data_IF_897412574330
#
_entry.id   IF_897412574330
#
_cell.length_a   1.000
_cell.length_b   1.000
_cell.length_c   1.000
_cell.angle_alpha   90.00
_cell.angle_beta   90.00
_cell.angle_gamma   90.00
#
_symmetry.space_group_name_H-M   'P 1'
#
loop_
_entity.id
_entity.type
_entity.pdbx_description
1 polymer ?
#
# COMPACT_ATOMS: atom_id res chain seq x y z
N UNK A 1 0.70 -50.55 34.28
CA UNK A 1 0.81 -49.61 35.91
C UNK A 1 1.54 -48.04 35.15
N UNK A 2 1.37 -47.31 36.04
CA UNK A 2 2.04 -46.22 35.58
C UNK A 2 2.92 -45.28 34.91
N UNK A 3 3.38 -44.39 34.38
CA UNK A 3 2.75 -42.74 35.60
C UNK A 3 2.42 -42.07 33.78
N UNK A 4 1.47 -41.31 34.70
CA UNK A 4 1.19 -40.32 33.73
C UNK A 4 2.08 -39.07 34.86
N UNK A 5 2.41 -37.99 34.10
CA UNK A 5 3.29 -37.12 34.46
C UNK A 5 2.31 -35.72 33.96
N UNK A 6 2.21 -34.70 34.79
CA UNK A 6 1.25 -33.36 34.26
C UNK A 6 2.12 -32.48 33.69
N UNK A 7 1.49 -31.74 33.19
CA UNK A 7 1.79 -30.42 32.00
C UNK A 7 2.47 -29.40 33.25
N UNK A 8 3.39 -28.28 33.41
CA UNK A 8 3.38 -26.98 34.02
C UNK A 8 2.88 -26.31 32.97
N UNK A 9 1.98 -25.21 32.78
CA UNK A 9 1.40 -24.19 32.32
C UNK A 9 2.44 -23.11 32.52
N UNK A 10 2.78 -22.40 32.12
CA UNK A 10 3.84 -20.98 32.02
C UNK A 10 3.02 -19.74 31.48
N UNK A 11 2.32 -19.02 32.11
CA UNK A 11 2.77 -17.82 32.30
C UNK A 11 2.71 -17.13 31.05
N UNK A 12 1.38 -16.63 30.45
CA UNK A 12 0.63 -15.43 29.90
C UNK A 12 0.84 -13.97 30.50
N UNK A 13 2.16 -13.23 29.99
CA UNK A 13 2.03 -12.03 30.46
C UNK A 13 1.95 -11.20 29.53
N UNK A 14 0.60 -10.53 29.73
CA UNK A 14 -0.10 -9.61 29.12
C UNK A 14 0.56 -8.25 29.30
N UNK A 15 1.44 -7.22 28.37
CA UNK A 15 2.13 -6.04 28.98
C UNK A 15 0.69 -5.01 28.05
N UNK A 16 -0.19 -4.97 28.90
CA UNK A 16 -0.92 -3.58 28.74
C UNK A 16 -0.26 -2.43 28.58
N UNK A 17 -0.73 -1.32 27.91
CA UNK A 17 -0.28 0.27 28.75
C UNK A 17 0.35 0.57 27.59
N UNK A 18 0.13 2.22 26.91
CA UNK A 18 -0.71 2.98 27.33
C UNK A 18 -1.07 4.06 25.96
N UNK A 19 -2.31 4.26 26.35
CA UNK A 19 -2.87 5.26 24.90
C UNK A 19 -2.87 6.68 25.69
N UNK A 20 -1.84 7.07 24.67
CA UNK A 20 -1.72 8.70 24.58
C UNK A 20 -2.35 9.25 23.71
N UNK A 21 -3.70 9.37 24.42
CA UNK A 21 -4.78 10.66 23.46
C UNK A 21 -4.35 12.09 23.93
N UNK A 22 -3.43 12.37 22.97
CA UNK A 22 -3.33 14.44 22.77
C UNK A 22 -4.29 15.10 22.74
N UNK A 23 -5.39 15.59 23.17
CA UNK A 23 -6.37 16.30 22.71
C UNK A 23 -5.72 18.06 22.91
N UNK A 24 -5.31 17.96 21.71
CA UNK A 24 -5.03 19.54 20.75
C UNK A 24 -6.53 20.06 20.61
N UNK A 25 -7.24 20.40 21.84
CA UNK A 25 -8.48 21.54 21.76
C UNK A 25 -7.55 23.28 21.99
N UNK A 26 -7.28 23.72 21.01
CA UNK A 26 -7.17 24.87 20.79
C UNK A 26 -7.51 25.86 20.15
N UNK A 27 -8.66 25.81 20.62
CA UNK A 27 -9.39 27.22 20.30
C UNK A 27 -9.40 28.74 20.16
N UNK A 28 -8.79 28.77 19.16
CA UNK A 28 -8.40 30.44 18.62
C UNK A 28 -9.52 31.19 18.32
N UNK A 29 -10.59 31.87 18.81
CA UNK A 29 -11.40 32.22 18.62
C UNK A 29 -10.96 34.16 18.86
N UNK A 30 -10.80 34.86 17.20
CA UNK A 30 -10.54 36.04 17.08
C UNK A 30 -12.05 37.03 16.79
N UNK A 31 -12.61 37.40 17.68
CA UNK A 31 -13.25 38.64 17.35
C UNK A 31 -12.73 39.65 16.66
N UNK A 32 -13.52 40.02 15.71
CA UNK A 32 -12.71 41.70 15.39
C UNK A 32 -14.04 41.94 14.38
N UNK A 33 -15.27 42.63 15.30
CA UNK A 33 -16.18 43.56 14.98
C UNK A 33 -15.59 44.75 14.00
N UNK A 34 -16.21 45.32 13.19
CA UNK A 34 -16.92 46.80 13.16
C UNK A 34 -16.31 47.79 13.19
N UNK A 35 -15.39 47.99 12.46
CA UNK A 35 -14.99 50.06 12.50
C UNK A 35 -15.36 49.98 10.83
N UNK A 36 -17.24 50.77 10.67
CA UNK A 36 -17.20 51.00 9.48
C UNK A 36 -16.59 52.90 9.75
N UNK A 37 -16.01 53.04 8.45
CA UNK A 37 -15.75 54.52 7.60
C UNK A 37 -15.21 54.27 6.56
N UNK A 38 -16.38 55.22 5.65
CA UNK A 38 -16.12 55.57 4.33
C UNK A 38 -15.02 55.55 3.73
N UNK A 39 -14.29 55.06 2.58
CA UNK A 39 -13.28 55.41 1.70
C UNK A 39 -13.67 55.25 0.39
N UNK A 40 -14.55 55.86 -0.81
CA UNK A 40 -14.52 55.77 -1.71
C UNK A 40 -12.97 55.83 -2.64
N UNK A 41 -11.99 55.20 -2.80
CA UNK A 41 -11.01 54.63 -3.36
C UNK A 41 -11.17 53.71 -4.09
N UNK A 42 -11.71 52.89 -5.37
CA UNK A 42 -11.26 51.98 -5.82
C UNK A 42 -10.02 51.86 -6.31
N UNK A 43 -8.89 51.43 -5.55
CA UNK A 43 -7.62 50.83 -5.86
C UNK A 43 -7.97 49.34 -6.40
N UNK A 44 -7.27 49.26 -7.47
CA UNK A 44 -7.21 47.93 -8.27
C UNK A 44 -6.67 47.47 -7.29
N UNK A 45 -7.13 46.30 -6.99
CA UNK A 45 -6.22 45.20 -6.39
C UNK A 45 -5.49 44.61 -7.38
N UNK A 46 -4.34 44.60 -7.59
CA UNK A 46 -3.49 43.94 -8.60
C UNK A 46 -3.79 42.42 -8.23
N UNK A 47 -3.95 42.05 -9.23
CA UNK A 47 -4.87 40.80 -9.71
C UNK A 47 -3.02 39.74 -8.89
N UNK A 48 -2.91 39.99 -7.94
CA UNK A 48 -1.95 38.92 -7.21
C UNK A 48 -2.19 37.60 -8.05
N UNK A 49 -1.40 37.24 -9.41
CA UNK A 49 -1.05 36.05 -10.32
C UNK A 49 -1.78 35.20 -8.75
N UNK A 50 -2.72 34.68 -8.72
CA UNK A 50 -2.91 33.25 -8.17
C UNK A 50 -2.49 31.83 -8.95
N UNK A 51 -0.82 32.03 -8.63
CA UNK A 51 0.09 30.73 -8.81
C UNK A 51 -0.82 30.11 -7.87
N UNK A 52 -1.79 29.06 -8.14
CA UNK A 52 -2.08 28.06 -7.53
C UNK A 52 -1.05 27.06 -7.22
N UNK A 53 -0.96 26.95 -5.93
CA UNK A 53 0.02 25.97 -5.29
C UNK A 53 0.17 24.98 -6.26
N UNK A 54 1.25 24.85 -6.52
CA UNK A 54 1.48 23.73 -7.82
C UNK A 54 1.71 22.42 -6.81
N UNK A 55 0.95 21.73 -6.31
CA UNK A 55 1.02 20.39 -5.30
C UNK A 55 1.55 19.69 -6.34
N UNK A 56 3.30 19.21 -5.79
CA UNK A 56 3.66 18.10 -6.59
C UNK A 56 2.51 17.01 -6.64
N UNK A 57 2.35 16.95 -8.22
CA UNK A 57 1.44 15.67 -8.49
C UNK A 57 1.65 14.12 -8.00
N UNK A 58 1.19 13.87 -6.65
CA UNK A 58 1.35 13.06 -6.17
C UNK A 58 1.73 11.64 -7.67
N UNK A 59 3.10 11.04 -7.31
CA UNK A 59 3.62 10.25 -8.82
C UNK A 59 2.28 9.25 -8.62
N UNK A 60 2.03 8.81 -9.55
CA UNK A 60 0.63 8.23 -10.43
C UNK A 60 1.48 7.13 -10.21
N UNK A 61 1.04 5.93 -8.80
CA UNK A 61 1.42 4.58 -9.10
C UNK A 61 0.84 3.64 -10.01
N UNK A 62 2.04 3.14 -10.97
CA UNK A 62 1.59 2.14 -12.43
C UNK A 62 0.95 0.85 -11.38
N UNK A 63 0.60 0.53 -10.72
CA UNK A 63 0.19 -0.31 -10.21
C UNK A 63 -1.28 -0.45 -9.71
N UNK A 64 -2.09 -1.25 -9.53
CA UNK A 64 -3.43 -1.70 -8.58
C UNK A 64 -3.00 -2.49 -7.35
N UNK A 65 -4.31 -1.97 -6.19
CA UNK A 65 -4.01 -2.81 -4.93
C UNK A 65 -5.87 -3.35 -4.93
N UNK A 66 -5.33 -4.30 -4.90
CA UNK A 66 -7.33 -5.00 -4.82
C UNK A 66 -6.78 -6.23 -3.51
N UNK A 67 -8.11 -5.95 -3.23
CA UNK A 67 -8.81 -7.21 -2.33
C UNK A 67 -9.04 -6.36 -0.79
N UNK A 68 -8.58 -5.42 -0.65
CA UNK A 68 -7.84 -4.49 0.44
C UNK A 68 -8.13 -2.72 0.32
N UNK A 69 -7.53 -2.42 1.35
CA UNK A 69 -6.90 -1.23 1.62
C UNK A 69 -5.68 -1.27 2.11
N UNK A 70 -4.37 -0.50 1.81
CA UNK A 70 -2.84 -0.54 2.46
C UNK A 70 -2.68 0.83 2.81
N UNK A 71 -2.36 0.83 3.65
CA UNK A 71 -1.40 2.40 4.17
C UNK A 71 -0.59 2.90 3.24
N UNK A 72 -0.15 4.21 2.94
CA UNK A 72 0.69 4.65 2.26
C UNK A 72 1.62 4.32 2.47
N UNK A 73 2.48 4.19 3.90
CA UNK A 73 3.37 3.49 4.97
C UNK A 73 3.59 2.05 4.55
N UNK A 74 2.51 1.26 4.27
CA UNK A 74 2.45 0.08 4.44
C UNK A 74 3.07 -0.53 2.21
N UNK A 75 2.36 0.52 1.79
CA UNK A 75 2.69 0.42 0.56
C UNK A 75 4.05 0.65 -0.03
N UNK A 76 5.08 1.94 0.45
CA UNK A 76 6.32 2.36 0.67
C UNK A 76 7.27 1.26 1.16
N UNK A 77 6.64 0.55 2.46
CA UNK A 77 7.68 -0.95 3.10
C UNK A 77 7.75 -2.15 1.18
N UNK A 78 6.26 -2.16 1.47
CA UNK A 78 6.64 -3.11 0.50
C UNK A 78 7.10 -2.76 -0.78
N UNK A 79 7.03 -1.41 -1.65
CA UNK A 79 7.90 -1.58 -2.48
C UNK A 79 9.41 -1.34 -2.41
N UNK A 80 9.70 -1.03 -1.40
CA UNK A 80 10.93 -1.07 -0.65
C UNK A 80 11.96 -2.71 -0.73
N UNK A 81 10.34 -2.93 -0.08
CA UNK A 81 11.18 -4.78 0.01
C UNK A 81 10.96 -5.46 -1.18
N UNK A 82 10.30 -5.31 -2.46
CA UNK A 82 10.27 -6.14 -3.56
C UNK A 82 11.40 -5.32 -4.44
N UNK A 83 11.75 -4.04 -4.29
CA UNK A 83 13.05 -3.27 -4.81
C UNK A 83 14.33 -3.83 -4.64
N UNK A 84 14.49 -4.65 -3.19
CA UNK A 84 15.41 -5.52 -2.87
C UNK A 84 15.39 -6.99 -3.83
N UNK A 85 14.36 -7.37 -4.09
CA UNK A 85 14.34 -8.73 -4.27
C UNK A 85 14.40 -8.81 -6.32
N UNK A 86 13.72 -7.94 -6.64
CA UNK A 86 13.95 -8.27 -8.38
C UNK A 86 13.95 -6.19 -8.79
N UNK A 87 14.57 -6.31 -10.01
CA UNK A 87 14.56 -4.85 -10.97
C UNK A 87 13.02 -5.17 -11.53
N UNK A 88 11.98 -5.91 -11.70
CA UNK A 88 10.62 -5.79 -12.46
C UNK A 88 9.81 -5.40 -11.13
N UNK A 89 8.90 -4.41 -12.48
CA UNK A 89 8.22 -3.38 -12.03
C UNK A 89 7.03 -4.36 -10.98
N UNK A 90 6.69 -3.70 -10.18
CA UNK A 90 5.08 -4.02 -9.41
C UNK A 90 4.01 -4.12 -10.49
N UNK A 91 3.55 -4.77 -11.03
CA UNK A 91 2.10 -4.64 -11.37
C UNK A 91 0.78 -4.68 -10.93
N UNK A 92 0.81 -6.01 -9.30
CA UNK A 92 -0.56 -6.01 -9.13
C UNK A 92 0.22 -6.18 -7.69
N UNK A 93 -0.64 -5.92 -6.17
CA UNK A 93 -0.63 -5.58 -5.07
C UNK A 93 -1.84 -6.24 -5.06
N UNK A 94 -2.08 -7.64 -4.36
CA UNK A 94 -3.46 -8.63 -4.01
C UNK A 94 -2.87 -8.15 -2.35
N UNK A 95 -4.20 -7.92 -1.32
CA UNK A 95 -4.28 -8.25 -0.37
C UNK A 95 -5.03 -9.49 -0.16
N UNK A 96 -4.68 -10.40 0.68
CA UNK A 96 -5.39 -11.88 0.83
C UNK A 96 -5.90 -11.65 2.34
N UNK A 97 -5.66 -10.91 3.19
CA UNK A 97 -6.28 -11.22 4.78
C UNK A 97 -5.36 -9.61 5.18
N UNK A 98 -6.17 -9.31 6.22
CA UNK A 98 -5.10 -7.91 7.13
C UNK A 98 -4.12 -8.84 7.54
N UNK A 99 -2.59 -7.83 6.96
CA UNK A 99 -1.53 -8.27 7.02
C UNK A 99 -0.91 -9.28 6.33
N UNK A 100 -1.85 -9.36 5.46
CA UNK A 100 -0.89 -10.89 4.15
C UNK A 100 -1.26 -10.05 2.96
N UNK A 101 -0.18 -9.91 1.88
CA UNK A 101 -0.15 -9.36 0.38
C UNK A 101 0.58 -10.41 -0.24
N UNK A 102 0.29 -10.50 -1.76
CA UNK A 102 0.85 -11.49 -2.46
C UNK A 102 1.07 -10.11 -3.57
N UNK A 103 2.49 -9.79 -4.15
CA UNK A 103 3.00 -9.09 -5.21
C UNK A 103 3.49 -9.52 -6.54
N UNK A 104 2.48 -8.83 -7.42
CA UNK A 104 2.61 -9.57 -8.62
C UNK A 104 3.92 -8.88 -9.37
N UNK A 105 4.95 -9.22 -10.09
CA UNK A 105 5.98 -8.27 -10.71
C UNK A 105 6.00 -8.84 -12.12
N UNK A 106 6.49 -8.08 -12.75
CA UNK A 106 7.02 -8.60 -14.49
C UNK A 106 6.57 -7.46 -15.43
N UNK A 107 6.70 -7.84 -16.41
CA UNK A 107 6.44 -7.39 -17.80
C UNK A 107 5.06 -7.90 -18.45
N UNK A 108 4.16 -7.47 -18.86
CA UNK A 108 3.26 -7.49 -19.47
C UNK A 108 2.96 -6.59 -20.91
N UNK A 109 3.55 -7.66 -22.23
CA UNK A 109 3.97 -7.23 -23.67
C UNK A 109 2.36 -7.48 -24.83
N UNK A 110 1.56 -8.16 -24.02
CA UNK A 110 0.58 -8.74 -24.67
C UNK A 110 -0.37 -9.11 -23.88
N UNK A 111 -2.15 -9.88 -24.50
CA UNK A 111 -2.69 -10.48 -23.51
C UNK A 111 -2.50 -11.98 -23.20
N UNK A 112 -1.34 -12.43 -23.84
CA UNK A 112 -0.95 -14.03 -23.88
C UNK A 112 0.64 -13.79 -23.93
N UNK A 113 1.22 -12.60 -23.89
CA UNK A 113 2.94 -12.61 -23.73
C UNK A 113 3.07 -11.89 -22.48
N UNK A 114 3.92 -12.52 -21.76
CA UNK A 114 4.30 -11.97 -20.14
C UNK A 114 5.22 -12.94 -19.62
N UNK A 115 5.70 -12.39 -18.53
CA UNK A 115 6.57 -12.93 -17.24
C UNK A 115 7.14 -12.02 -16.11
N UNK A 116 7.39 -13.22 -15.01
CA UNK A 116 7.64 -12.36 -13.76
C UNK A 116 7.40 -13.46 -12.50
N UNK A 117 7.51 -12.18 -11.64
CA UNK A 117 7.39 -13.20 -10.17
C UNK A 117 5.87 -12.90 -9.30
N UNK A 118 5.70 -13.64 -8.54
CA UNK A 118 5.15 -13.49 -7.33
C UNK A 118 5.87 -13.76 -6.01
N UNK A 119 5.55 -12.57 -5.09
CA UNK A 119 5.99 -12.40 -4.02
C UNK A 119 4.61 -12.38 -2.54
N UNK A 120 4.61 -13.00 -1.65
CA UNK A 120 4.25 -13.43 -0.92
C UNK A 120 4.78 -12.50 0.52
N UNK A 121 3.76 -11.45 1.31
CA UNK A 121 4.56 -10.75 2.58
C UNK A 121 3.09 -10.89 3.83
N UNK A 122 4.20 -11.18 4.38
CA UNK A 122 3.32 -11.22 6.16
C UNK A 122 3.91 -9.77 6.72
N UNK A 123 2.42 -9.29 7.04
CA UNK A 123 3.06 -8.33 8.59
C UNK A 123 3.48 -8.57 9.96
N UNK A 124 4.47 -9.08 10.40
CA UNK A 124 5.20 -9.71 11.39
C UNK A 124 5.47 -8.37 12.29
N UNK A 125 4.67 -8.25 13.20
CA UNK A 125 5.55 -7.26 14.97
C UNK A 125 5.60 -6.12 14.14
N UNK A 126 4.47 -5.76 13.14
CA UNK A 126 4.07 -4.39 12.58
C UNK A 126 5.25 -4.09 11.69
N UNK A 127 5.98 -5.37 10.72
CA UNK A 127 6.86 -4.65 9.64
C UNK A 127 6.34 -6.06 9.07
N UNK A 128 6.38 -5.81 7.69
CA UNK A 128 6.39 -7.10 6.33
C UNK A 128 7.40 -7.66 6.36
N UNK A 129 7.20 -8.94 6.22
CA UNK A 129 8.57 -9.65 5.72
C UNK A 129 8.04 -10.41 4.63
N UNK A 130 8.78 -10.96 3.99
CA UNK A 130 8.70 -12.01 2.63
C UNK A 130 8.38 -13.35 3.19
N UNK A 131 7.54 -14.25 3.16
CA UNK A 131 7.18 -15.02 3.35
C UNK A 131 6.86 -15.98 1.79
N UNK A 132 7.36 -17.51 2.39
CA UNK A 132 7.18 -18.29 1.38
C UNK A 132 8.17 -18.09 0.28
N UNK A 133 8.20 -19.37 -1.11
CA UNK A 133 8.96 -19.60 -2.19
C UNK A 133 8.03 -18.29 -3.18
N UNK A 134 9.15 -17.22 -3.92
CA UNK A 134 8.49 -16.94 -5.02
C UNK A 134 8.58 -17.67 -6.06
N UNK A 135 6.93 -17.94 -6.55
CA UNK A 135 6.65 -18.24 -7.94
C UNK A 135 7.02 -17.39 -8.81
N UNK A 136 7.33 -17.70 -9.64
CA UNK A 136 7.41 -17.57 -11.04
C UNK A 136 6.34 -17.86 -12.59
N UNK A 137 6.03 -16.92 -13.43
CA UNK A 137 4.84 -16.96 -14.03
C UNK A 137 5.52 -16.46 -15.15
N UNK A 138 4.95 -17.42 -16.73
CA UNK A 138 5.08 -17.16 -18.08
C UNK A 138 3.93 -17.44 -18.83
N UNK A 139 3.82 -16.55 -19.51
CA UNK A 139 2.48 -16.47 -20.54
C UNK A 139 3.24 -17.72 -21.50
N UNK A 140 2.93 -18.47 -21.82
CA UNK A 140 2.99 -19.65 -23.07
C UNK A 140 1.63 -20.13 -23.84
N UNK A 141 2.25 -19.43 -24.92
CA UNK A 141 1.56 -19.50 -26.30
C UNK A 141 1.29 -20.88 -26.51
N UNK A 142 1.99 -22.08 -25.98
CA UNK A 142 2.26 -23.19 -26.55
C UNK A 142 1.07 -24.00 -26.34
N UNK A 143 0.00 -24.09 -25.78
CA UNK A 143 -1.04 -24.98 -25.54
C UNK A 143 -1.87 -25.07 -26.00
N UNK A 144 -2.22 -24.31 -27.72
CA UNK A 144 -3.33 -23.78 -28.36
C UNK A 144 -2.93 -24.64 -29.61
N UNK A 145 -2.02 -24.91 -29.98
CA UNK A 145 -1.35 -25.52 -31.44
C UNK A 145 -1.42 -26.95 -31.49
N UNK A 146 -1.71 -27.90 -30.18
CA UNK A 146 -1.24 -29.04 -30.41
C UNK A 146 -2.44 -29.82 -30.77
N UNK A 147 -4.06 -29.55 -30.64
CA UNK A 147 -5.08 -30.21 -31.25
C UNK A 147 -5.46 -30.10 -32.66
N UNK A 148 -4.89 -29.42 -33.35
CA UNK A 148 -5.26 -29.46 -34.84
C UNK A 148 -4.99 -30.76 -35.88
N UNK A 149 -3.83 -31.33 -35.64
CA UNK A 149 -3.01 -32.43 -35.89
C UNK A 149 -3.67 -33.56 -35.95
N UNK A 150 -4.65 -34.06 -35.16
CA UNK A 150 -5.13 -35.37 -34.42
C UNK A 150 -6.36 -35.47 -35.23
N UNK A 151 -6.89 -35.14 -36.35
CA UNK A 151 -8.42 -35.05 -36.97
C UNK A 151 -7.93 -35.44 -38.27
N UNK A 152 -7.02 -36.67 -39.02
CA UNK A 152 -7.09 -36.96 -40.81
C UNK A 152 -6.73 -38.20 -40.67
#
# INVERSE_FOLDING_TARGET
>A
MAVTEPIPDSAKTRISTQSSRILWTGLALVVFALVGIGFHTWHHVPQEDQTQPVFPSVPTREYRVVGGHLSAADVAEIESLVSKLTEERILLITVRKSGSVTVTTGVVRGPLDGGGSEFDFEKENGRWVKTGISSSWVSDLSDHNSEAMASG
#
